data_IF_626417925889
#
_entry.id   IF_626417925889
#
_cell.length_a   1.000
_cell.length_b   1.000
_cell.length_c   1.000
_cell.angle_alpha   90.00
_cell.angle_beta   90.00
_cell.angle_gamma   90.00
#
_symmetry.space_group_name_H-M   'P 1'
#
loop_
_entity.id
_entity.type
_entity.pdbx_description
1 polymer ?
#
# COMPACT_ATOMS: atom_id res chain seq x y z
N UNK A 1 27.85 1.60 9.63
CA UNK A 1 28.44 1.19 9.25
C UNK A 1 27.90 0.79 7.47
N UNK A 2 26.58 1.18 7.30
CA UNK A 2 25.49 0.88 6.16
C UNK A 2 25.74 2.05 4.61
N UNK A 3 26.49 2.71 5.53
CA UNK A 3 26.72 4.57 4.55
C UNK A 3 27.73 3.87 3.36
N UNK A 4 28.78 2.96 4.33
CA UNK A 4 29.78 2.68 2.90
C UNK A 4 29.68 1.36 1.56
N UNK A 5 28.48 1.30 2.53
CA UNK A 5 28.18 -0.14 1.54
C UNK A 5 27.15 0.47 0.05
N UNK A 6 26.62 1.91 0.41
CA UNK A 6 25.70 1.99 -0.76
C UNK A 6 26.59 2.92 -1.11
N UNK A 7 27.75 3.77 -1.21
CA UNK A 7 28.54 4.33 -1.73
C UNK A 7 29.18 3.33 -2.90
N UNK A 8 29.46 1.87 -2.32
CA UNK A 8 30.14 0.86 -3.41
C UNK A 8 29.41 0.32 -4.28
N UNK A 9 28.04 0.83 -4.36
CA UNK A 9 26.76 0.43 -5.19
C UNK A 9 26.88 1.60 -6.13
N UNK A 10 27.12 2.57 -5.61
CA UNK A 10 27.01 3.83 -6.53
C UNK A 10 28.16 3.95 -7.45
N UNK A 11 29.57 3.60 -6.78
CA UNK A 11 30.82 3.61 -7.15
C UNK A 11 30.47 2.62 -8.44
N UNK A 12 29.96 1.33 -8.38
CA UNK A 12 29.85 -0.09 -9.03
C UNK A 12 29.34 0.19 -10.50
N UNK A 13 27.46 1.31 -10.27
CA UNK A 13 27.22 1.63 -11.09
C UNK A 13 28.07 2.43 -11.93
N UNK A 14 28.37 3.35 -11.59
CA UNK A 14 28.97 4.64 -12.15
C UNK A 14 30.52 4.13 -13.33
N UNK A 15 31.10 3.17 -12.79
CA UNK A 15 32.21 2.65 -13.60
C UNK A 15 31.97 1.39 -14.41
N UNK A 16 30.63 0.27 -13.78
CA UNK A 16 30.78 -0.17 -14.94
C UNK A 16 29.53 0.05 -16.15
N UNK A 17 28.51 0.94 -15.98
CA UNK A 17 27.49 1.39 -16.58
C UNK A 17 27.70 2.81 -17.02
N UNK A 18 28.88 3.61 -16.81
CA UNK A 18 29.00 5.22 -17.31
C UNK A 18 28.29 5.90 -18.53
N UNK A 19 28.70 4.49 -19.56
CA UNK A 19 28.28 5.20 -20.85
C UNK A 19 26.36 4.91 -21.25
N UNK A 20 26.01 4.25 -20.30
CA UNK A 20 24.78 3.64 -20.76
C UNK A 20 23.41 4.58 -19.36
N UNK A 21 24.29 5.10 -18.36
CA UNK A 21 23.63 6.15 -17.80
C UNK A 21 22.86 7.81 -18.46
N UNK A 22 21.64 7.72 -18.75
CA UNK A 22 21.28 8.63 -19.34
C UNK A 22 21.03 10.06 -18.59
N UNK A 23 20.60 9.93 -17.33
CA UNK A 23 20.27 10.88 -16.36
C UNK A 23 20.93 10.12 -14.99
N UNK A 24 20.87 11.10 -14.00
CA UNK A 24 21.32 10.91 -12.06
C UNK A 24 20.10 11.95 -11.58
N UNK A 25 19.44 11.39 -11.05
CA UNK A 25 18.50 12.50 -10.35
C UNK A 25 18.92 12.26 -8.83
N UNK A 26 18.84 13.09 -8.32
CA UNK A 26 19.44 13.10 -6.66
C UNK A 26 17.97 13.94 -5.79
N UNK A 27 17.17 13.06 -5.18
CA UNK A 27 16.03 13.34 -3.66
C UNK A 27 17.04 13.76 -2.67
N UNK A 28 17.12 15.04 -2.37
CA UNK A 28 17.70 15.91 -0.71
C UNK A 28 16.68 14.65 0.42
N UNK A 29 17.52 14.84 1.60
CA UNK A 29 17.38 14.62 2.64
C UNK A 29 16.18 15.62 2.83
N UNK A 30 14.93 15.11 3.61
CA UNK A 30 14.27 16.17 4.17
C UNK A 30 14.16 15.71 5.41
N UNK A 31 14.15 17.27 6.82
CA UNK A 31 13.66 16.80 7.99
C UNK A 31 12.16 16.70 8.26
N UNK A 32 12.04 15.37 9.32
CA UNK A 32 10.08 15.42 9.36
C UNK A 32 10.20 16.78 10.25
N UNK A 33 8.55 17.18 10.07
CA UNK A 33 7.39 18.18 10.59
C UNK A 33 6.95 17.46 11.46
N UNK A 34 6.95 17.76 12.75
CA UNK A 34 6.67 17.01 14.13
C UNK A 34 5.50 17.89 14.87
N UNK A 35 4.80 17.36 14.87
CA UNK A 35 3.97 17.83 16.43
C UNK A 35 3.72 17.74 17.90
N UNK A 36 3.73 18.29 18.93
CA UNK A 36 3.29 17.82 19.71
C UNK A 36 2.43 16.78 20.23
N UNK A 37 2.13 15.75 21.09
CA UNK A 37 0.86 14.77 21.28
C UNK A 37 -0.34 15.80 21.48
N UNK A 38 -1.40 15.66 21.37
CA UNK A 38 -2.69 15.99 21.91
C UNK A 38 -2.52 16.07 23.31
N UNK A 39 -3.13 17.14 24.01
CA UNK A 39 -3.78 17.33 25.37
C UNK A 39 -4.18 16.28 25.30
N UNK A 40 -5.30 16.07 25.10
CA UNK A 40 -6.57 14.68 25.08
C UNK A 40 -5.91 13.22 24.61
N UNK A 41 -4.76 13.25 24.62
CA UNK A 41 -4.40 11.80 24.15
C UNK A 41 -4.10 10.87 25.41
N UNK A 42 -5.06 9.60 25.53
CA UNK A 42 -4.90 8.69 26.69
C UNK A 42 -3.33 8.67 26.88
N UNK A 43 -3.01 8.58 28.89
CA UNK A 43 -2.43 9.01 29.12
C UNK A 43 -1.33 7.30 29.03
N UNK A 44 -2.00 6.14 28.67
CA UNK A 44 -1.32 4.80 28.27
C UNK A 44 -0.98 4.52 26.98
N UNK A 45 -1.57 5.10 26.16
CA UNK A 45 -1.16 5.69 24.55
C UNK A 45 0.34 6.24 24.61
N UNK A 46 0.20 7.33 25.07
CA UNK A 46 1.44 8.16 25.42
C UNK A 46 2.41 7.44 25.77
N UNK A 47 2.19 6.61 27.04
CA UNK A 47 3.32 5.76 27.19
C UNK A 47 3.69 4.56 26.60
N UNK A 48 2.84 3.82 25.36
CA UNK A 48 3.05 2.76 25.02
C UNK A 48 3.80 3.62 23.47
N UNK A 49 4.11 4.95 23.09
CA UNK A 49 4.53 5.35 21.87
C UNK A 49 5.60 5.73 22.45
N UNK A 50 5.55 6.36 23.73
CA UNK A 50 7.45 6.51 24.71
C UNK A 50 8.02 5.63 24.67
N UNK A 51 7.37 3.87 25.11
CA UNK A 51 8.19 2.67 24.99
C UNK A 51 8.33 2.25 23.44
N UNK A 52 7.88 2.60 22.64
CA UNK A 52 8.16 2.89 21.46
C UNK A 52 9.48 3.61 20.28
N UNK A 53 9.79 4.42 21.29
CA UNK A 53 10.84 5.33 20.97
C UNK A 53 10.05 6.70 20.37
N UNK A 54 8.41 6.69 20.52
CA UNK A 54 7.80 7.91 19.36
C UNK A 54 8.02 8.60 20.23
N UNK A 55 8.20 10.10 20.75
CA UNK A 55 8.05 10.93 21.41
C UNK A 55 7.38 12.47 21.36
N UNK A 56 6.86 12.18 19.70
CA UNK A 56 6.24 13.15 19.05
C UNK A 56 5.08 12.63 17.92
N UNK A 57 4.69 13.48 17.27
CA UNK A 57 3.79 12.68 16.32
C UNK A 57 4.35 13.62 14.84
N UNK A 58 4.56 12.93 13.52
CA UNK A 58 4.27 13.57 12.35
C UNK A 58 3.46 15.04 12.13
N UNK A 59 3.38 15.69 11.72
CA UNK A 59 2.46 16.89 11.41
C UNK A 59 1.08 16.36 11.01
N UNK A 60 1.39 15.60 9.78
CA UNK A 60 0.27 15.11 9.32
C UNK A 60 -0.93 13.65 10.01
N UNK A 61 -0.08 12.97 11.19
CA UNK A 61 -0.74 12.50 12.17
C UNK A 61 -1.30 13.37 13.18
N UNK A 62 -0.76 14.29 13.76
CA UNK A 62 -1.27 15.06 14.61
C UNK A 62 -2.66 15.96 13.84
N UNK A 63 -2.82 15.90 12.51
CA UNK A 63 -3.73 16.50 11.86
C UNK A 63 -4.72 15.62 11.79
N UNK A 64 -4.46 14.12 10.93
CA UNK A 64 -5.35 13.03 11.03
C UNK A 64 -6.41 12.92 12.62
N UNK A 65 -5.26 12.79 13.71
CA UNK A 65 -5.78 12.66 15.10
C UNK A 65 -6.93 13.64 15.35
N UNK A 66 -7.14 14.96 15.06
CA UNK A 66 -7.66 16.37 15.65
C UNK A 66 -8.62 16.19 14.54
N UNK A 67 -9.04 15.80 13.21
CA UNK A 67 -10.12 15.74 12.16
C UNK A 67 -10.28 14.46 12.82
N UNK A 68 -9.80 13.33 12.85
CA UNK A 68 -10.91 12.04 13.25
C UNK A 68 -11.87 12.31 14.80
N UNK A 69 -10.88 13.51 16.08
CA UNK A 69 -12.31 13.17 16.85
C UNK A 69 -13.09 14.30 16.71
N UNK A 70 -12.80 15.17 15.58
CA UNK A 70 -13.76 16.16 15.34
C UNK A 70 -15.28 15.52 14.41
N UNK A 71 -15.23 14.07 14.72
CA UNK A 71 -15.66 13.12 13.16
C UNK A 71 -16.14 13.63 11.86
N UNK A 72 -14.97 14.15 11.48
CA UNK A 72 -14.52 14.89 9.76
C UNK A 72 -13.93 13.42 9.23
N UNK A 73 -14.81 12.89 7.94
CA UNK A 73 -14.59 12.00 7.20
C UNK A 73 -12.58 12.46 6.66
N UNK A 74 -11.85 11.34 6.91
CA UNK A 74 -10.65 12.17 6.45
C UNK A 74 -9.93 11.34 5.42
N UNK A 75 -8.70 12.12 4.66
CA UNK A 75 -8.06 11.11 3.32
C UNK A 75 -6.82 11.70 3.91
N UNK A 76 -5.87 11.02 4.17
CA UNK A 76 -4.22 11.01 4.32
C UNK A 76 -3.86 10.38 3.04
N UNK A 77 -3.14 11.47 2.28
CA UNK A 77 -2.39 11.34 0.90
C UNK A 77 -0.75 11.61 1.70
N UNK A 78 0.00 9.98 1.75
CA UNK A 78 1.17 10.40 1.53
C UNK A 78 2.16 9.34 1.20
N UNK A 79 3.27 9.00 0.77
CA UNK A 79 4.09 8.61 0.79
C UNK A 79 4.66 6.78 1.37
N UNK A 80 4.61 5.99 1.49
CA UNK A 80 4.88 4.67 1.42
C UNK A 80 5.40 5.09 2.51
N UNK A 81 5.54 3.83 3.75
CA UNK A 81 6.54 4.41 5.22
C UNK A 81 6.47 5.61 6.20
N UNK A 82 5.20 6.64 5.24
CA UNK A 82 4.91 7.61 6.19
C UNK A 82 4.42 7.80 7.78
N UNK A 83 3.60 6.15 8.17
CA UNK A 83 3.61 5.71 9.64
C UNK A 83 2.15 6.22 8.85
N UNK A 84 1.17 6.19 8.33
CA UNK A 84 0.11 6.37 7.80
C UNK A 84 -0.76 5.21 8.99
N UNK A 85 -0.34 4.34 9.34
CA UNK A 85 -1.13 3.45 9.88
C UNK A 85 -1.66 4.47 11.52
N UNK A 86 -0.33 4.39 12.05
CA UNK A 86 -0.11 5.60 13.23
C UNK A 86 -1.45 6.22 13.22
N UNK A 87 -1.63 7.39 12.65
CA UNK A 87 -2.37 8.29 12.01
C UNK A 87 -3.68 8.45 12.15
N UNK A 88 -4.67 6.58 11.68
CA UNK A 88 -5.43 6.43 11.85
C UNK A 88 -5.82 5.39 13.24
N UNK A 89 -4.84 4.49 13.57
CA UNK A 89 -4.86 4.12 14.73
C UNK A 89 -5.18 4.81 15.84
N UNK A 90 -4.19 6.02 15.97
CA UNK A 90 -4.39 6.81 17.17
C UNK A 90 -5.35 7.00 17.46
N UNK A 91 -6.26 8.06 16.92
CA UNK A 91 -7.24 8.04 17.36
C UNK A 91 -8.57 6.91 17.44
N UNK A 92 -8.62 6.39 16.61
CA UNK A 92 -9.53 5.57 16.93
C UNK A 92 -9.07 4.42 18.61
N UNK A 93 -7.96 4.45 18.88
CA UNK A 93 -7.52 3.42 20.24
C UNK A 93 -8.04 4.17 21.25
N UNK A 94 -7.50 6.06 21.16
CA UNK A 94 -7.87 7.05 22.20
C UNK A 94 -9.30 7.01 22.44
N UNK A 95 -10.36 7.02 21.88
CA UNK A 95 -12.01 6.67 21.66
C UNK A 95 -12.36 5.42 22.32
N UNK A 96 -11.42 4.51 21.64
CA UNK A 96 -11.43 3.37 22.30
C UNK A 96 -11.48 2.60 24.02
N UNK A 97 -9.99 3.14 24.48
CA UNK A 97 -9.82 3.44 25.91
C UNK A 97 -10.78 3.98 26.24
N UNK A 98 -11.12 5.53 25.81
CA UNK A 98 -11.79 6.30 26.56
C UNK A 98 -13.55 6.01 26.82
N UNK A 99 -13.82 5.28 25.80
CA UNK A 99 -15.46 4.51 25.95
C UNK A 99 -15.81 3.95 26.76
N UNK A 100 -17.14 4.49 27.19
CA UNK A 100 -17.57 3.38 28.42
C UNK A 100 -18.26 2.19 27.51
N UNK A 101 -19.10 2.70 26.31
CA UNK A 101 -19.83 1.58 25.44
C UNK A 101 -18.91 1.18 24.99
N UNK A 102 -19.07 0.19 24.16
CA UNK A 102 -17.87 -0.74 22.98
C UNK A 102 -18.57 -0.06 21.67
N UNK A 103 -17.20 0.18 21.05
CA UNK A 103 -17.65 0.40 19.77
C UNK A 103 -16.90 -0.96 18.34
N UNK A 104 -17.52 -0.74 17.45
CA UNK A 104 -16.81 -1.52 16.42
C UNK A 104 -16.18 -0.90 15.35
N UNK A 105 -15.10 -1.21 14.50
CA UNK A 105 -14.36 -0.32 13.42
C UNK A 105 -14.21 -1.93 12.24
N UNK A 106 -14.25 -1.40 10.99
CA UNK A 106 -14.06 -1.91 9.75
C UNK A 106 -12.76 -1.25 9.22
N UNK A 107 -12.20 -1.97 9.26
CA UNK A 107 -10.66 -1.85 8.34
C UNK A 107 -10.85 -2.71 6.90
N UNK A 108 -10.70 -1.70 6.26
CA UNK A 108 -10.68 -2.41 4.65
C UNK A 108 -8.90 -2.17 4.02
N UNK A 109 -9.16 -3.61 3.21
CA UNK A 109 -7.67 -3.59 2.58
C UNK A 109 -7.70 -4.11 1.62
N UNK A 110 -7.23 -3.71 0.06
CA UNK A 110 -7.57 -4.14 -1.48
C UNK A 110 -6.77 -5.72 -1.49
N UNK A 111 -5.87 -6.04 -0.47
CA UNK A 111 -5.18 -7.18 -0.77
C UNK A 111 -5.21 -8.01 0.44
N UNK A 112 -5.32 -9.52 0.44
CA UNK A 112 -5.01 -10.13 1.69
C UNK A 112 -3.49 -10.14 2.40
N UNK A 113 -2.44 -10.36 1.61
CA UNK A 113 -1.08 -9.55 1.97
C UNK A 113 -1.61 -8.67 2.80
N UNK A 114 -1.44 -7.27 2.50
CA UNK A 114 -1.62 -6.55 3.63
C UNK A 114 -2.58 -6.28 4.57
N UNK A 115 -3.91 -7.05 3.86
CA UNK A 115 -4.76 -7.42 5.33
C UNK A 115 -3.99 -7.80 6.52
N UNK A 116 -3.07 -9.48 6.55
CA UNK A 116 -2.58 -9.82 7.21
C UNK A 116 -0.73 -9.14 7.93
N UNK A 117 -0.55 -8.45 7.21
CA UNK A 117 0.74 -7.79 7.63
C UNK A 117 -0.02 -6.71 9.04
N UNK A 118 -1.45 -6.09 8.54
CA UNK A 118 -1.90 -4.63 9.32
C UNK A 118 -2.39 -5.61 10.42
N UNK A 119 -2.88 -6.88 10.34
CA UNK A 119 -3.19 -7.69 11.67
C UNK A 119 -2.61 -8.06 12.42
N UNK A 120 -1.02 -8.71 12.03
CA UNK A 120 0.03 -8.76 12.99
C UNK A 120 -0.17 -7.08 13.64
N UNK A 121 0.71 -5.69 13.17
CA UNK A 121 0.63 -4.67 13.19
C UNK A 121 -0.43 -4.18 14.33
N UNK A 122 -1.38 -4.48 14.07
CA UNK A 122 -2.39 -3.94 15.45
C UNK A 122 -2.58 -4.97 16.59
N UNK A 123 -2.36 -6.32 16.03
CA UNK A 123 -2.52 -7.00 16.92
C UNK A 123 -1.12 -6.71 17.68
N UNK A 124 0.01 -6.31 17.38
CA UNK A 124 0.79 -6.24 18.68
C UNK A 124 0.60 -5.10 18.98
N UNK A 125 0.37 -3.98 18.80
CA UNK A 125 -0.25 -2.65 19.43
C UNK A 125 -1.58 -2.79 20.34
N UNK A 126 -2.70 -3.74 19.99
CA UNK A 126 -3.58 -4.09 20.66
C UNK A 126 -3.55 -5.16 22.47
N UNK A 127 -1.78 -5.37 22.18
CA UNK A 127 -1.72 -6.48 23.30
C UNK A 127 -0.82 -5.28 24.23
N UNK A 128 -0.61 -4.22 23.67
CA UNK A 128 -0.02 -3.20 24.77
C UNK A 128 -0.17 -2.14 25.51
N UNK A 129 -2.03 -2.15 25.27
CA UNK A 129 -3.22 -2.08 26.15
C UNK A 129 -3.97 -2.80 26.99
N UNK A 130 -4.74 -2.46 28.01
CA UNK A 130 -4.89 -2.85 29.42
C UNK A 130 -6.48 -3.35 28.89
N UNK A 131 -7.39 -2.50 28.22
CA UNK A 131 -8.43 -2.70 27.40
C UNK A 131 -8.11 -3.22 26.30
N UNK A 132 -8.05 -4.55 26.36
CA UNK A 132 -8.25 -5.75 24.95
C UNK A 132 -9.50 -5.63 24.18
N UNK A 133 -9.35 -4.91 23.11
CA UNK A 133 -10.12 -5.02 21.84
C UNK A 133 -10.26 -6.90 21.07
N UNK A 134 -11.40 -7.14 20.37
CA UNK A 134 -11.00 -8.48 20.04
C UNK A 134 -10.89 -8.30 18.60
N UNK A 135 -9.97 -8.52 17.60
CA UNK A 135 -9.44 -8.50 16.91
C UNK A 135 -9.68 -9.85 15.80
N UNK A 136 -10.31 -9.30 14.78
CA UNK A 136 -10.28 -10.74 13.74
C UNK A 136 -10.06 -10.30 12.26
N UNK A 137 -9.75 -11.48 10.92
CA UNK A 137 -9.49 -11.23 9.49
C UNK A 137 -10.85 -12.28 9.36
N UNK A 138 -11.67 -11.31 8.50
CA UNK A 138 -12.64 -12.24 8.10
C UNK A 138 -12.68 -12.25 6.66
N UNK A 139 -12.18 -12.60 5.98
CA UNK A 139 -11.94 -13.29 4.38
C UNK A 139 -12.33 -14.40 3.52
N UNK A 140 -11.82 -14.91 2.43
CA UNK A 140 -12.23 -15.97 1.98
C UNK A 140 -10.95 -17.38 2.32
N UNK A 141 -9.87 -17.35 3.28
CA UNK A 141 -9.35 -18.20 3.96
C UNK A 141 -9.67 -18.15 5.42
N UNK A 142 -10.61 -17.71 5.95
CA UNK A 142 -10.86 -17.29 7.66
C UNK A 142 -11.37 -19.00 7.55
N UNK A 143 -10.95 -19.62 8.72
CA UNK A 143 -12.03 -21.26 9.33
C UNK A 143 -13.43 -20.48 9.47
N UNK A 144 -13.94 -21.94 9.22
CA UNK A 144 -15.51 -21.72 9.99
C UNK A 144 -15.98 -21.36 11.30
N UNK A 145 -14.93 -22.13 12.09
CA UNK A 145 -15.10 -21.74 13.74
C UNK A 145 -14.75 -20.31 14.18
N UNK A 146 -13.74 -19.59 13.62
CA UNK A 146 -13.32 -18.48 13.28
C UNK A 146 -14.02 -17.33 12.61
N UNK A 147 -14.72 -17.59 12.10
CA UNK A 147 -15.83 -16.80 11.15
C UNK A 147 -17.08 -16.37 12.00
N UNK A 148 -17.62 -17.55 12.96
CA UNK A 148 -18.38 -17.80 14.25
C UNK A 148 -17.94 -16.41 15.09
N UNK A 149 -16.81 -16.92 15.78
CA UNK A 149 -16.31 -16.06 16.81
C UNK A 149 -16.19 -14.61 16.32
N UNK A 150 -15.85 -13.72 15.25
CA UNK A 150 -15.39 -12.49 14.65
C UNK A 150 -17.07 -12.58 14.67
N UNK A 151 -17.72 -12.95 14.08
CA UNK A 151 -19.23 -12.06 13.95
C UNK A 151 -20.06 -12.20 15.53
N UNK A 152 -19.68 -13.01 16.05
CA UNK A 152 -20.31 -13.11 17.65
C UNK A 152 -19.81 -11.37 18.43
N UNK A 153 -18.80 -11.66 18.41
CA UNK A 153 -17.52 -10.80 19.29
C UNK A 153 -16.77 -9.56 18.81
N UNK A 154 -16.48 -9.64 17.41
CA UNK A 154 -15.06 -8.67 16.99
C UNK A 154 -15.58 -7.33 16.95
N UNK A 155 -14.41 -6.41 17.85
CA UNK A 155 -14.27 -5.01 17.78
C UNK A 155 -13.65 -4.20 16.70
N UNK A 156 -13.09 -5.08 16.53
CA UNK A 156 -11.79 -4.85 15.57
C UNK A 156 -11.95 -5.93 14.08
N UNK A 157 -12.44 -5.42 12.69
CA UNK A 157 -12.43 -6.48 11.93
C UNK A 157 -11.88 -5.82 11.10
N UNK A 158 -10.74 -6.46 10.43
CA UNK A 158 -10.09 -6.68 9.36
C UNK A 158 -11.30 -7.66 7.78
N UNK A 159 -10.96 -6.85 6.67
CA UNK A 159 -11.70 -7.51 5.46
C UNK A 159 -11.14 -6.81 4.67
N UNK A 160 -11.85 -7.28 3.16
CA UNK A 160 -11.73 -6.71 1.78
C UNK A 160 -13.19 -6.57 1.18
N UNK A 161 -13.21 -5.44 0.27
CA UNK A 161 -14.43 -5.14 -0.66
C UNK A 161 -14.99 -6.38 -1.21
N UNK A 162 -15.08 -7.23 -1.36
CA UNK A 162 -14.98 -8.59 -1.80
C UNK A 162 -15.87 -9.21 -0.65
N UNK A 163 -15.32 -9.72 0.47
CA UNK A 163 -16.14 -9.88 1.24
C UNK A 163 -17.06 -9.14 1.52
N UNK A 164 -17.08 -7.47 2.07
CA UNK A 164 -18.20 -6.86 2.05
C UNK A 164 -19.16 -7.09 1.32
N UNK A 165 -19.06 -7.11 0.11
CA UNK A 165 -20.34 -7.09 -0.87
C UNK A 165 -20.92 -8.78 -0.79
N UNK A 166 -20.09 -9.59 -0.70
CA UNK A 166 -20.80 -10.87 -0.88
C UNK A 166 -20.42 -11.97 0.70
N UNK A 167 -20.15 -11.44 1.04
CA UNK A 167 -20.22 -12.10 2.92
C UNK A 167 -20.43 -11.50 4.34
N UNK A 168 -20.79 -9.96 4.14
CA UNK A 168 -21.20 -9.15 5.11
C UNK A 168 -22.71 -8.36 4.52
N UNK A 169 -22.54 -7.71 3.62
CA UNK A 169 -24.10 -6.77 3.28
C UNK A 169 -25.31 -7.84 3.06
N UNK A 170 -25.19 -8.93 2.08
CA UNK A 170 -26.16 -10.04 2.39
C UNK A 170 -27.03 -10.56 3.85
N UNK A 171 -26.08 -10.88 4.71
CA UNK A 171 -25.98 -11.49 5.62
C UNK A 171 -26.30 -10.64 6.77
N UNK A 172 -26.29 -8.71 6.90
CA UNK A 172 -25.70 -7.49 7.67
C UNK A 172 -27.47 -7.88 8.56
N UNK A 173 -28.33 -8.46 8.62
CA UNK A 173 -29.46 -8.58 9.40
C UNK A 173 -29.25 -10.04 10.57
N UNK A 174 -28.71 -11.16 10.20
CA UNK A 174 -28.52 -12.41 10.42
C UNK A 174 -27.40 -12.41 11.42
N UNK A 175 -25.95 -11.64 11.06
CA UNK A 175 -24.65 -12.31 11.32
C UNK A 175 -23.55 -10.61 11.85
N UNK A 176 -24.54 -9.98 11.30
CA UNK A 176 -23.93 -8.72 11.28
C UNK A 176 -24.04 -7.81 11.79
N UNK A 177 -25.76 -7.66 12.46
CA UNK A 177 -26.23 -6.92 13.05
C UNK A 177 -26.01 -6.07 14.55
N UNK A 178 -25.23 -6.91 14.82
CA UNK A 178 -24.55 -6.53 16.31
C UNK A 178 -22.92 -5.56 15.99
N UNK A 179 -23.00 -5.59 15.28
CA UNK A 179 -21.36 -4.97 14.40
C UNK A 179 -22.09 -3.95 14.20
N UNK A 180 -22.80 -3.74 12.80
CA UNK A 180 -22.98 -2.82 12.23
C UNK A 180 -23.71 -1.73 12.76
N UNK A 181 -24.66 -1.93 14.13
CA UNK A 181 -25.32 -1.04 15.21
C UNK A 181 -24.04 -0.32 15.83
N UNK A 182 -23.08 -0.98 16.38
CA UNK A 182 -21.88 -0.32 16.63
C UNK A 182 -20.79 0.65 15.98
N UNK A 183 -21.15 0.17 14.89
CA UNK A 183 -19.75 0.74 13.71
C UNK A 183 -19.72 2.05 13.56
N UNK A 184 -18.45 2.48 14.52
CA UNK A 184 -18.07 3.85 14.48
C UNK A 184 -16.79 4.62 13.59
N UNK A 185 -16.08 3.31 13.25
CA UNK A 185 -15.14 4.07 12.26
C UNK A 185 -14.92 2.75 10.94
N UNK A 186 -14.79 3.52 9.75
CA UNK A 186 -14.93 2.66 8.37
C UNK A 186 -13.00 3.42 8.32
N UNK A 187 -11.99 2.09 8.34
CA UNK A 187 -10.73 2.46 7.84
C UNK A 187 -10.31 1.73 6.45
N UNK A 188 -10.20 2.92 5.34
CA UNK A 188 -9.82 1.92 4.07
C UNK A 188 -8.31 2.61 3.76
N UNK A 189 -7.42 1.38 3.39
CA UNK A 189 -6.22 1.71 3.08
C UNK A 189 -6.29 1.63 2.08
N UNK A 190 -5.09 2.38 1.25
CA UNK A 190 -4.60 2.45 -0.29
C UNK A 190 -5.82 2.32 -1.21
N UNK A 191 -6.62 3.84 -0.68
CA UNK A 191 -8.20 3.87 -2.06
C UNK A 191 -7.94 4.02 -3.06
N UNK A 192 -6.19 4.75 -3.59
CA UNK A 192 -6.26 4.18 -4.82
C UNK A 192 -6.12 3.83 -5.68
N UNK A 193 -6.36 2.69 -5.05
CA UNK A 193 -6.21 1.17 -6.06
C UNK A 193 -7.60 0.88 -6.13
N UNK A 194 -8.75 1.67 -5.54
CA UNK A 194 -10.11 1.76 -5.96
C UNK A 194 -10.28 2.50 -7.47
N UNK A 195 -10.05 2.03 -8.83
CA UNK A 195 -10.06 3.04 -9.81
C UNK A 195 -10.60 1.68 -11.20
N UNK A 196 -11.16 2.49 -11.76
CA UNK A 196 -11.81 2.08 -13.11
C UNK A 196 -12.96 1.17 -12.85
N UNK A 197 -13.53 -0.02 -13.55
CA UNK A 197 -14.45 -0.75 -13.50
C UNK A 197 -14.63 -1.58 -12.02
N UNK A 198 -13.36 -1.62 -11.63
CA UNK A 198 -13.11 -2.26 -9.83
C UNK A 198 -13.65 -0.93 -9.02
N UNK A 199 -13.45 0.35 -8.91
CA UNK A 199 -13.27 1.56 -8.21
C UNK A 199 -15.08 1.12 -8.15
N UNK A 200 -15.29 1.54 -9.54
CA UNK A 200 -17.45 2.19 -9.74
C UNK A 200 -17.83 1.03 -8.62
N UNK A 201 -17.47 -0.58 -8.84
CA UNK A 201 -18.49 -1.43 -8.15
C UNK A 201 -18.17 -1.20 -6.77
N UNK A 202 -16.50 -0.64 -6.15
CA UNK A 202 -16.43 -0.62 -4.95
C UNK A 202 -17.38 0.41 -4.46
N UNK A 203 -17.44 1.55 -5.18
CA UNK A 203 -18.16 2.91 -4.92
C UNK A 203 -19.43 2.37 -4.58
N UNK A 204 -20.30 1.44 -5.45
CA UNK A 204 -21.45 1.24 -5.39
C UNK A 204 -22.06 0.22 -3.99
N UNK A 205 -20.30 -0.72 -3.17
CA UNK A 205 -20.52 -1.54 -2.31
C UNK A 205 -20.54 -0.88 -1.09
N UNK A 206 -19.32 0.38 -1.07
CA UNK A 206 -19.96 1.75 -0.12
C UNK A 206 -21.03 2.39 0.31
N UNK A 207 -21.65 2.57 -1.13
CA UNK A 207 -22.90 3.19 -1.18
C UNK A 207 -24.29 2.00 -0.41
N UNK A 208 -23.92 0.93 -0.58
CA UNK A 208 -24.78 0.22 -0.13
C UNK A 208 -24.58 -0.45 1.39
N UNK A 209 -23.18 -0.07 1.57
CA UNK A 209 -22.39 -0.29 2.89
C UNK A 209 -23.31 1.16 4.13
N UNK A 210 -22.95 2.49 3.63
CA UNK A 210 -23.60 3.54 4.32
C UNK A 210 -24.99 3.34 4.73
N UNK A 211 -26.07 2.72 3.08
CA UNK A 211 -27.50 2.24 3.39
C UNK A 211 -27.63 1.43 4.75
N UNK A 212 -26.85 0.85 4.97
CA UNK A 212 -27.58 -0.80 5.69
C UNK A 212 -26.22 0.14 7.44
N UNK A 213 -25.80 0.80 7.21
CA UNK A 213 -25.23 1.41 8.54
C UNK A 213 -26.67 2.22 8.89
N UNK A 214 -27.24 2.90 7.72
CA UNK A 214 -28.31 3.66 8.67
C UNK A 214 -29.45 2.78 9.35
N UNK A 215 -30.07 1.66 8.55
CA UNK A 215 -30.69 1.08 8.48
C UNK A 215 -30.55 0.39 10.05
N UNK A 216 -29.35 0.13 10.60
CA UNK A 216 -28.98 -0.31 11.90
C UNK A 216 -28.74 1.05 12.84
N UNK A 217 -28.78 1.71 12.56
CA UNK A 217 -28.90 3.08 13.38
C UNK A 217 -27.48 3.75 13.46
N UNK A 218 -26.24 3.57 12.83
CA UNK A 218 -24.75 4.11 12.74
C UNK A 218 -24.40 5.13 11.71
N UNK A 219 -23.73 5.87 12.02
CA UNK A 219 -22.81 6.83 11.26
C UNK A 219 -21.73 6.77 11.24
N UNK A 220 -20.96 5.61 10.68
CA UNK A 220 -19.58 5.74 10.92
C UNK A 220 -18.85 6.78 10.35
N UNK A 221 -17.33 7.19 10.80
CA UNK A 221 -16.55 7.83 10.49
C UNK A 221 -16.04 7.14 9.48
N UNK A 222 -15.48 7.58 8.32
CA UNK A 222 -14.76 7.27 7.03
C UNK A 222 -12.88 7.68 7.11
N UNK A 223 -12.39 6.88 7.50
CA UNK A 223 -10.72 7.60 7.34
C UNK A 223 -10.30 6.47 6.04
N UNK A 224 -9.47 7.46 5.64
CA UNK A 224 -8.88 7.03 4.47
C UNK A 224 -7.37 7.44 4.00
N UNK A 225 -6.73 6.11 3.81
CA UNK A 225 -5.17 6.55 3.31
C UNK A 225 -4.74 6.17 2.02
N UNK A 226 -4.13 6.97 1.16
CA UNK A 226 -3.59 7.02 -0.15
C UNK A 226 -2.45 7.23 -0.56
N UNK A 227 -1.34 6.37 -1.27
CA UNK A 227 -0.65 6.99 -1.86
C UNK A 227 -0.45 8.44 -3.02
N UNK A 228 0.36 9.05 -3.07
CA UNK A 228 0.17 9.89 -4.04
C UNK A 228 -0.39 9.78 -5.40
N UNK A 229 -1.82 10.89 -5.67
CA UNK A 229 -2.65 10.29 -6.62
C UNK A 229 -2.67 11.90 -7.16
N UNK A 230 -2.72 12.26 -8.49
CA UNK A 230 -3.19 13.63 -9.28
C UNK A 230 -3.95 14.54 -8.67
N UNK A 231 -5.85 13.25 -8.21
CA UNK A 231 -6.83 14.34 -7.63
C UNK A 231 -7.48 13.56 -6.15
N UNK A 232 -6.83 13.66 -4.91
CA UNK A 232 -7.26 12.29 -4.18
C UNK A 232 -8.83 13.19 -3.64
N UNK A 233 -8.52 14.06 -3.35
CA UNK A 233 -10.25 14.81 -3.13
C UNK A 233 -11.27 14.28 -3.86
N UNK A 234 -11.11 14.72 -5.11
CA UNK A 234 -11.96 14.36 -6.29
C UNK A 234 -12.43 12.53 -5.86
N UNK A 235 -11.32 11.58 -6.44
CA UNK A 235 -11.17 10.51 -6.13
C UNK A 235 -12.39 10.03 -5.02
N UNK A 236 -12.12 10.59 -3.74
CA UNK A 236 -12.60 9.87 -2.64
C UNK A 236 -14.16 10.32 -2.92
N UNK A 237 -14.37 11.80 -3.25
CA UNK A 237 -15.83 12.18 -3.55
C UNK A 237 -16.42 11.57 -4.62
N UNK A 238 -15.74 11.09 -5.57
CA UNK A 238 -16.51 10.03 -6.58
C UNK A 238 -16.88 8.45 -5.47
N UNK A 239 -16.10 7.95 -4.77
CA UNK A 239 -15.67 6.64 -4.31
C UNK A 239 -16.92 6.60 -3.46
N UNK A 240 -17.46 7.99 -2.38
CA UNK A 240 -17.66 7.53 -1.39
C UNK A 240 -19.11 8.75 -1.07
N UNK A 241 -19.04 9.51 -2.21
CA UNK A 241 -20.16 10.69 -2.31
C UNK A 241 -20.49 11.24 -1.08
N UNK A 242 -19.26 11.72 -0.59
CA UNK A 242 -18.79 12.49 0.98
C UNK A 242 -17.75 13.67 0.70
N UNK A 243 -17.77 14.36 1.28
CA UNK A 243 -16.34 15.39 1.50
C UNK A 243 -15.53 14.74 2.35
N UNK A 244 -14.83 15.24 2.53
CA UNK A 244 -13.06 14.64 3.09
C UNK A 244 -12.68 15.84 3.16
N UNK A 245 -12.14 16.13 4.58
CA UNK A 245 -10.73 16.86 4.79
C UNK A 245 -9.42 16.05 4.20
N UNK A 246 -8.86 16.52 3.49
CA UNK A 246 -7.80 15.93 2.44
C UNK A 246 -6.43 16.41 3.17
N UNK A 247 -5.38 15.72 3.97
CA UNK A 247 -4.26 15.93 4.31
C UNK A 247 -3.20 15.26 3.31
N UNK A 248 -2.70 16.17 2.77
CA UNK A 248 -1.37 16.14 1.82
C UNK A 248 -0.01 16.32 2.01
N UNK A 249 -0.11 16.93 3.09
CA UNK A 249 1.46 17.43 3.89
C UNK A 249 2.23 16.14 4.41
N UNK A 250 2.83 15.39 3.89
CA UNK A 250 3.38 14.20 4.66
C UNK A 250 5.09 15.37 5.47
N UNK A 251 4.60 14.60 6.34
CA UNK A 251 5.76 16.03 7.75
C UNK A 251 6.57 14.32 8.07
N UNK A 252 6.48 13.20 7.66
CA UNK A 252 7.99 12.18 7.87
C UNK A 252 8.75 12.57 7.17
N UNK A 253 10.58 12.25 7.38
CA UNK A 253 11.57 12.45 7.40
C UNK A 253 11.91 11.71 5.92
N UNK A 254 12.48 12.20 5.19
CA UNK A 254 13.24 11.52 3.91
C UNK A 254 14.65 11.66 3.71
N UNK A 255 15.31 10.17 3.63
CA UNK A 255 16.81 9.84 3.59
C UNK A 255 16.60 10.26 1.72
N UNK A 256 18.16 10.85 1.51
CA UNK A 256 18.62 11.01 0.79
C UNK A 256 18.22 9.79 -0.44
N UNK A 257 17.98 9.79 -1.83
CA UNK A 257 17.72 8.89 -2.57
C UNK A 257 18.64 9.22 -3.86
N UNK A 258 19.49 8.48 -4.15
CA UNK A 258 19.92 8.39 -5.32
C UNK A 258 19.92 7.18 -6.59
N UNK A 259 18.81 8.62 -7.85
CA UNK A 259 18.30 7.75 -9.18
C UNK A 259 18.82 7.77 -10.71
N UNK A 260 19.22 6.81 -11.08
CA UNK A 260 20.08 6.18 -11.94
C UNK A 260 19.21 5.92 -13.27
N UNK A 261 19.22 6.30 -14.20
CA UNK A 261 18.08 5.49 -15.44
C UNK A 261 19.67 5.58 -16.33
N UNK A 262 19.20 4.33 -16.29
CA UNK A 262 20.02 3.56 -18.02
C UNK A 262 19.29 3.14 -18.41
N UNK A 263 20.31 3.15 -19.77
CA UNK A 263 19.68 2.35 -21.53
C UNK A 263 20.58 1.61 -21.49
N UNK A 264 20.26 0.34 -21.69
CA UNK A 264 21.27 -0.77 -22.24
C UNK A 264 21.80 -0.47 -23.56
N UNK A 265 23.25 -1.00 -23.52
CA UNK A 265 23.79 -0.66 -25.03
C UNK A 265 23.18 -1.13 -26.02
N UNK A 266 23.24 -0.86 -27.05
CA UNK A 266 22.86 -1.25 -28.82
C UNK A 266 23.91 -1.88 -29.04
N UNK A 267 23.85 -3.40 -29.58
CA UNK A 267 24.56 -4.24 -30.13
C UNK A 267 24.48 -4.71 -31.02
N UNK A 268 25.97 -5.09 -31.99
CA UNK A 268 25.35 -5.25 -33.35
C UNK A 268 25.82 -6.72 -33.42
N UNK A 269 25.57 -7.70 -33.22
CA UNK A 269 26.02 -9.38 -33.79
C UNK A 269 25.93 -9.63 -35.18
N UNK A 270 27.29 -10.16 -35.72
CA UNK A 270 27.50 -10.41 -36.91
C UNK A 270 26.20 -11.13 -37.83
N UNK A 271 26.24 -10.50 -39.23
CA UNK A 271 24.73 -10.94 -39.55
C UNK A 271 23.62 -10.19 -39.28
N UNK A 272 23.19 -9.83 -38.12
CA UNK A 272 21.89 -8.89 -37.16
C UNK A 272 22.17 -7.90 -37.57
N UNK A 273 20.77 -7.11 -37.59
CA UNK A 273 20.23 -6.09 -37.31
C UNK A 273 20.49 -5.31 -35.82
N UNK A 274 21.01 -4.75 -35.46
CA UNK A 274 21.23 -3.65 -34.21
C UNK A 274 20.39 -4.05 -33.45
N UNK A 275 20.42 -4.39 -32.08
CA UNK A 275 19.73 -4.65 -31.04
C UNK A 275 19.78 -4.10 -29.85
N UNK A 276 18.88 -3.71 -28.87
CA UNK A 276 19.36 -3.25 -27.55
C UNK A 276 19.64 -4.17 -26.10
N UNK A 277 20.53 -4.83 -26.02
CA UNK A 277 20.57 -5.51 -24.71
C UNK A 277 19.37 -5.30 -23.68
N UNK A 278 18.78 -6.58 -23.32
CA UNK A 278 17.65 -6.32 -22.60
C UNK A 278 18.01 -5.94 -21.12
N UNK A 279 17.25 -5.38 -20.32
CA UNK A 279 17.57 -5.28 -18.64
C UNK A 279 18.98 -5.94 -17.58
N UNK A 280 18.53 -7.27 -18.18
CA UNK A 280 19.28 -8.20 -17.20
C UNK A 280 20.65 -7.98 -17.85
N UNK A 281 21.49 -7.69 -18.25
CA UNK A 281 22.32 -7.27 -18.73
C UNK A 281 23.15 -6.03 -17.88
N UNK A 282 22.12 -5.18 -17.36
CA UNK A 282 22.33 -4.27 -16.27
C UNK A 282 22.22 -4.67 -14.71
N UNK A 283 21.25 -5.75 -14.55
CA UNK A 283 20.41 -6.05 -13.29
C UNK A 283 21.03 -7.58 -12.53
N UNK A 284 21.24 -8.35 -13.85
CA UNK A 284 22.48 -9.38 -13.48
C UNK A 284 23.68 -8.88 -12.78
N UNK A 285 24.20 -8.41 -13.21
CA UNK A 285 25.51 -7.73 -12.62
C UNK A 285 25.34 -7.12 -11.06
N UNK A 286 24.37 -6.51 -10.97
CA UNK A 286 24.06 -5.49 -10.14
C UNK A 286 23.72 -6.33 -8.70
N UNK A 287 22.73 -6.77 -9.43
CA UNK A 287 22.21 -8.21 -8.21
C UNK A 287 23.55 -8.66 -7.43
N UNK A 288 24.14 -9.39 -8.55
CA UNK A 288 24.79 -10.13 -7.67
C UNK A 288 26.10 -9.29 -7.27
N UNK A 289 26.68 -7.74 -7.35
CA UNK A 289 27.79 -7.01 -6.85
C UNK A 289 26.58 -6.80 -5.48
N UNK A 290 25.24 -6.36 -5.16
CA UNK A 290 24.60 -5.95 -4.15
C UNK A 290 24.79 -7.46 -3.06
N UNK A 291 24.00 -8.57 -3.45
CA UNK A 291 24.14 -9.97 -2.79
C UNK A 291 25.51 -10.01 -2.17
N UNK A 292 26.81 -9.70 -2.68
CA UNK A 292 27.83 -10.34 -2.53
C UNK A 292 28.18 -8.98 -1.54
N UNK A 293 27.91 -8.00 -1.38
CA UNK A 293 28.22 -6.89 -0.43
C UNK A 293 26.82 -7.03 0.72
N UNK A 294 26.36 -7.93 1.11
CA UNK A 294 24.99 -7.91 1.74
C UNK A 294 24.27 -6.50 1.82
N UNK A 295 24.04 -6.32 0.68
CA UNK A 295 23.23 -4.91 0.16
C UNK A 295 21.58 -5.96 0.20
N UNK A 296 20.46 -5.18 0.83
CA UNK A 296 19.04 -5.43 0.44
C UNK A 296 19.07 -5.09 0.04
N UNK A 297 18.20 -5.81 -1.25
CA UNK A 297 17.77 -5.41 -2.90
C UNK A 297 16.44 -6.01 -2.87
N UNK A 298 15.47 -4.98 -3.39
CA UNK A 298 14.44 -5.36 -4.26
C UNK A 298 14.43 -5.40 -6.10
N UNK A 299 14.13 -5.92 -6.90
CA UNK A 299 14.26 -5.76 -7.84
C UNK A 299 12.74 -6.37 -8.84
N UNK A 300 12.07 -5.15 -9.43
CA UNK A 300 10.89 -5.33 -10.27
C UNK A 300 10.50 -5.59 -11.55
N UNK A 301 10.17 -6.62 -11.78
CA UNK A 301 9.79 -7.12 -13.01
C UNK A 301 8.41 -6.84 -13.41
N UNK A 302 7.84 -6.82 -14.46
CA UNK A 302 7.14 -6.94 -14.78
C UNK A 302 6.07 -8.36 -15.10
N UNK A 303 6.36 -9.31 -15.48
CA UNK A 303 5.65 -10.74 -15.76
C UNK A 303 6.56 -11.39 -15.04
N UNK A 304 5.56 -12.83 -14.54
CA UNK A 304 6.09 -13.76 -13.36
C UNK A 304 7.50 -14.27 -14.69
N UNK A 305 7.41 -14.65 -15.53
CA UNK A 305 8.64 -15.38 -16.33
C UNK A 305 9.81 -14.64 -16.20
N UNK A 306 9.48 -13.01 -16.00
CA UNK A 306 10.92 -12.22 -16.17
C UNK A 306 11.70 -12.38 -14.54
N UNK A 307 10.62 -12.53 -13.83
CA UNK A 307 11.21 -13.10 -12.15
C UNK A 307 11.96 -14.15 -12.59
N UNK A 308 11.56 -15.21 -13.08
CA UNK A 308 11.89 -16.71 -12.81
C UNK A 308 13.32 -16.77 -14.11
N UNK A 309 13.24 -15.63 -14.99
CA UNK A 309 14.58 -16.10 -15.93
C UNK A 309 15.84 -14.41 -14.98
N UNK A 310 15.16 -13.97 -14.78
CA UNK A 310 16.12 -12.60 -14.08
C UNK A 310 17.03 -13.95 -12.73
N UNK A 311 16.27 -14.71 -11.88
CA UNK A 311 16.59 -15.29 -10.50
C UNK A 311 17.23 -16.27 -11.13
N UNK A 312 17.58 -17.24 -12.60
CA UNK A 312 17.86 -18.56 -13.06
C UNK A 312 19.56 -17.78 -13.28
N UNK A 313 18.89 -16.67 -14.58
CA UNK A 313 20.46 -15.54 -14.85
C UNK A 313 21.49 -15.03 -13.65
N UNK A 314 20.76 -14.74 -12.46
CA UNK A 314 21.62 -14.55 -11.19
C UNK A 314 22.33 -14.71 -10.89
N UNK A 315 21.94 -16.65 -10.40
CA UNK A 315 22.09 -17.73 -9.61
C UNK A 315 23.41 -18.85 -10.78
N UNK A 316 23.06 -18.77 -11.87
CA UNK A 316 23.97 -19.00 -12.73
C UNK A 316 25.24 -19.10 -12.74
N UNK A 317 25.85 -20.28 -12.68
CA UNK A 317 27.60 -20.45 -12.20
C UNK A 317 27.74 -19.34 -10.36
N UNK A 318 26.83 -19.26 -9.68
CA UNK A 318 26.97 -18.59 -8.69
C UNK A 318 26.09 -19.17 -7.47
N UNK A 319 26.50 -20.07 -7.33
CA UNK A 319 24.70 -21.55 -6.67
C UNK A 319 24.87 -21.27 -5.31
N UNK A 320 26.08 -20.45 -4.97
CA UNK A 320 25.90 -19.75 -3.37
C UNK A 320 24.94 -18.52 -2.84
N UNK A 321 24.53 -18.03 -4.30
CA UNK A 321 23.76 -16.89 -4.14
C UNK A 321 22.33 -17.09 -4.14
N UNK A 322 22.33 -18.77 -4.03
CA UNK A 322 20.49 -19.46 -4.51
C UNK A 322 20.15 -19.21 -2.87
N UNK A 323 20.53 -19.27 -1.88
CA UNK A 323 20.40 -19.19 -0.74
C UNK A 323 19.55 -17.46 -0.04
N UNK A 324 20.48 -16.79 -0.46
CA UNK A 324 19.91 -15.51 -0.22
C UNK A 324 19.02 -14.33 -1.70
N UNK A 325 19.39 -14.93 -2.73
CA UNK A 325 18.45 -14.70 -4.02
C UNK A 325 17.29 -15.16 -4.12
N UNK A 326 16.23 -14.45 -4.09
CA UNK A 326 14.68 -15.75 -4.09
C UNK A 326 13.95 -14.64 -5.19
N UNK A 327 13.23 -15.25 -5.60
CA UNK A 327 12.12 -15.02 -6.31
C UNK A 327 11.06 -15.24 -5.76
N UNK A 328 9.70 -13.82 -5.89
CA UNK A 328 8.79 -13.75 -5.39
C UNK A 328 7.67 -13.03 -6.28
N UNK A 329 6.30 -14.12 -6.15
CA UNK A 329 5.46 -13.34 -7.36
C UNK A 329 3.89 -14.25 -6.60
N UNK A 330 3.25 -13.49 -8.02
CA UNK A 330 1.68 -14.67 -7.69
C UNK A 330 1.43 -15.41 -7.86
N UNK A 331 0.71 -16.69 -7.37
CA UNK A 331 0.83 -18.17 -7.34
C UNK A 331 1.64 -18.87 -6.39
N UNK A 332 2.42 -17.92 -5.42
CA UNK A 332 2.91 -18.58 -4.58
C UNK A 332 2.05 -19.50 -3.53
N UNK A 333 2.27 -20.69 -3.07
CA UNK A 333 1.44 -21.18 -1.77
C UNK A 333 1.67 -20.30 -0.63
N UNK A 334 0.50 -20.44 -0.01
CA UNK A 334 0.32 -19.28 1.60
C UNK A 334 1.38 -19.32 2.23
N UNK A 335 1.93 -20.53 2.47
CA UNK A 335 3.10 -21.24 3.27
C UNK A 335 4.44 -20.57 2.90
N UNK A 336 4.71 -20.41 1.80
CA UNK A 336 5.93 -20.19 0.86
C UNK A 336 5.96 -18.43 1.03
N UNK A 337 4.67 -18.06 0.57
CA UNK A 337 4.91 -16.84 0.65
C UNK A 337 5.05 -16.18 2.07
N UNK A 338 4.63 -16.82 3.35
CA UNK A 338 4.88 -16.22 4.60
C UNK A 338 6.66 -16.87 5.02
N UNK A 339 7.03 -17.65 4.47
CA UNK A 339 8.05 -17.77 4.81
C UNK A 339 9.11 -17.29 4.20
N UNK A 340 8.49 -16.97 2.93
CA UNK A 340 9.92 -15.90 2.17
C UNK A 340 9.77 -14.47 2.83
N UNK A 341 8.79 -13.95 3.05
CA UNK A 341 8.15 -12.31 3.71
C UNK A 341 9.13 -12.72 5.10
N UNK A 342 8.84 -13.69 5.99
CA UNK A 342 9.74 -13.64 7.38
C UNK A 342 11.25 -13.71 7.08
N UNK A 343 11.63 -14.18 6.04
CA UNK A 343 13.39 -14.54 6.08
C UNK A 343 13.56 -13.60 5.09
N UNK A 344 13.04 -12.41 4.57
CA UNK A 344 13.16 -11.05 4.14
C UNK A 344 13.34 -10.22 5.04
N UNK A 345 11.83 -10.25 5.71
CA UNK A 345 12.20 -8.84 7.44
C UNK A 345 13.74 -9.40 8.05
N UNK A 346 13.56 -10.78 8.30
CA UNK A 346 14.61 -11.18 9.33
C UNK A 346 16.44 -11.10 8.54
N UNK A 347 16.35 -10.45 7.37
CA UNK A 347 17.20 -10.18 6.54
C UNK A 347 18.71 -11.37 6.68
N UNK A 348 17.78 -12.67 6.58
CA UNK A 348 18.51 -14.17 5.65
C UNK A 348 18.45 -13.79 3.93
N UNK A 349 17.13 -13.34 3.49
CA UNK A 349 17.45 -12.78 2.32
C UNK A 349 17.92 -11.61 2.10
N UNK A 350 18.41 -11.47 0.93
CA UNK A 350 19.35 -10.38 1.23
C UNK A 350 18.70 -9.33 -0.57
N UNK A 351 18.53 -10.45 -0.94
CA UNK A 351 17.88 -9.64 -2.94
C UNK A 351 16.35 -11.18 -3.13
N UNK A 352 15.73 -9.73 -3.24
CA UNK A 352 14.08 -9.97 -3.93
C UNK A 352 13.77 -9.77 -5.04
N UNK A 353 13.48 -10.97 -6.32
CA UNK A 353 13.37 -10.44 -7.57
C UNK A 353 11.57 -11.06 -7.53
N UNK A 354 10.52 -9.46 -7.82
CA UNK A 354 9.27 -9.98 -7.43
C UNK A 354 8.94 -9.06 -8.73
N UNK A 355 7.31 -8.89 -8.99
CA UNK A 355 6.45 -8.39 -9.78
C UNK A 355 6.23 -7.16 -9.09
N UNK A 356 4.97 -6.28 -9.24
CA UNK A 356 4.68 -5.56 -8.26
C UNK A 356 3.70 -6.47 -7.41
N UNK A 357 3.95 -7.34 -6.99
CA UNK A 357 3.22 -7.99 -5.97
C UNK A 357 3.86 -7.56 -4.19
N UNK A 358 4.83 -7.08 -4.51
CA UNK A 358 5.69 -6.07 -3.04
C UNK A 358 5.22 -4.88 -3.51
N UNK A 359 4.63 -4.37 -4.00
CA UNK A 359 4.46 -2.29 -4.36
C UNK A 359 3.93 -1.94 -3.40
N UNK A 360 3.05 -2.83 -3.12
CA UNK A 360 1.97 -2.42 -2.07
C UNK A 360 2.27 -2.52 -0.62
N UNK A 361 2.07 -2.09 0.28
CA UNK A 361 2.13 -1.87 1.95
C UNK A 361 2.53 -2.94 3.03
N UNK A 362 3.15 -3.61 1.99
CA UNK A 362 3.41 -4.72 3.02
C UNK A 362 4.99 -4.56 3.78
N UNK A 363 5.25 -4.69 5.26
CA UNK A 363 6.49 -4.35 5.82
C UNK A 363 7.70 -5.69 5.44
N UNK A 364 8.55 -5.32 4.69
CA UNK A 364 9.48 -5.88 3.77
C UNK A 364 10.72 -6.13 4.48
N UNK A 365 10.97 -5.00 5.36
CA UNK A 365 12.22 -4.25 6.23
C UNK A 365 13.15 -3.66 5.70
N UNK A 366 14.16 -3.38 5.99
CA UNK A 366 15.15 -1.74 5.37
C UNK A 366 15.76 -2.50 4.13
N UNK A 367 15.34 -1.72 2.89
CA UNK A 367 15.82 -2.39 1.78
C UNK A 367 17.13 -1.38 1.72
N UNK A 368 18.10 -1.06 1.05
CA UNK A 368 19.28 -0.13 0.21
C UNK A 368 18.89 -0.13 -1.25
N UNK A 369 18.92 -0.89 -1.83
CA UNK A 369 18.69 -0.71 -3.69
C UNK A 369 17.27 -1.33 -3.98
N UNK A 370 16.94 -0.50 -4.98
CA UNK A 370 15.69 -0.88 -5.47
C UNK A 370 16.03 -1.31 -6.88
N UNK A 371 16.01 -1.95 -8.02
CA UNK A 371 16.01 -2.39 -9.37
C UNK A 371 14.76 -1.97 -9.93
N UNK A 372 14.40 -1.28 -10.92
CA UNK A 372 12.94 -1.12 -11.91
C UNK A 372 13.72 -1.63 -13.00
N UNK A 373 13.29 -3.37 -13.71
CA UNK A 373 13.73 -3.90 -14.90
C UNK A 373 12.09 -3.64 -16.09
N UNK A 374 12.64 -2.21 -16.35
CA UNK A 374 11.58 -1.22 -17.04
C UNK A 374 10.60 -0.74 -16.63
N UNK A 375 9.78 0.02 -17.00
CA UNK A 375 8.46 0.84 -16.81
C UNK A 375 7.65 0.39 -16.24
N UNK A 376 7.49 0.58 -14.47
CA UNK A 376 6.19 -0.46 -14.21
C UNK A 376 4.98 -0.40 -14.26
N UNK A 377 4.31 0.59 -15.43
CA UNK A 377 3.50 0.98 -15.99
C UNK A 377 2.14 2.16 -15.70
N UNK A 378 3.06 2.66 -14.67
CA UNK A 378 2.40 4.09 -14.40
C UNK A 378 3.67 5.01 -13.42
N UNK A 379 3.50 6.44 -13.50
CA UNK A 379 4.82 6.93 -12.30
C UNK A 379 3.96 7.27 -11.21
N UNK A 380 3.08 6.89 -11.16
CA UNK A 380 2.44 6.21 -9.65
C UNK A 380 3.12 5.43 -8.67
N UNK A 381 3.41 4.06 -9.94
CA UNK A 381 3.73 2.54 -9.37
C UNK A 381 5.42 2.74 -9.78
N UNK A 382 6.39 3.91 -10.29
CA UNK A 382 7.91 4.08 -9.99
C UNK A 382 7.62 4.69 -8.79
N UNK A 383 7.03 5.60 -8.32
CA UNK A 383 7.11 6.53 -6.99
C UNK A 383 7.29 4.95 -5.56
N UNK A 384 5.77 4.01 -5.78
CA UNK A 384 5.59 3.02 -5.02
C UNK A 384 6.40 2.00 -4.85
N UNK A 385 6.91 1.60 -6.14
CA UNK A 385 8.61 0.54 -6.05
C UNK A 385 9.74 1.60 -5.40
N UNK A 386 9.83 2.67 -6.03
CA UNK A 386 11.27 2.69 -5.72
C UNK A 386 10.81 3.58 -4.15
N UNK A 387 9.93 3.81 -3.33
CA UNK A 387 9.72 4.06 -2.32
C UNK A 387 9.91 3.03 -1.66
N UNK A 388 9.97 1.84 -1.98
CA UNK A 388 10.30 0.62 -0.82
C UNK A 388 11.71 0.21 -0.22
N UNK A 389 13.03 1.34 -0.72
CA UNK A 389 14.07 1.86 -0.17
C UNK A 389 14.30 3.09 0.49
N UNK A 390 15.45 2.86 1.18
CA UNK A 390 15.38 4.05 2.30
C UNK A 390 14.49 4.49 3.58
N UNK A 391 14.10 3.60 3.94
CA UNK A 391 12.92 3.71 5.08
C UNK A 391 13.64 3.91 6.34
N UNK A 392 13.69 4.34 7.52
CA UNK A 392 14.28 4.82 8.62
C UNK A 392 15.61 5.36 8.71
N UNK A 393 15.63 6.63 7.87
CA UNK A 393 16.59 7.16 7.41
C UNK A 393 18.01 7.10 7.09
N UNK A 394 18.45 5.99 6.52
CA UNK A 394 18.96 5.14 5.38
C UNK A 394 19.18 6.28 4.06
N UNK A 395 20.45 5.87 3.40
CA UNK A 395 20.62 6.99 1.88
C UNK A 395 19.99 5.37 0.92
N UNK A 396 19.59 5.65 0.17
CA UNK A 396 19.29 4.60 -0.61
C UNK A 396 19.54 4.73 -2.20
N UNK A 397 19.04 4.12 -3.01
CA UNK A 397 19.48 3.94 -4.69
C UNK A 397 18.65 3.08 -5.64
N UNK A 398 18.12 4.13 -6.42
CA UNK A 398 17.42 2.99 -7.43
C UNK A 398 17.90 3.17 -8.84
N UNK A 399 17.20 2.14 -8.98
CA UNK A 399 17.90 2.37 -10.87
C UNK A 399 16.80 1.66 -11.87
N UNK A 400 16.36 2.37 -12.55
CA UNK A 400 15.47 2.31 -13.91
C UNK A 400 16.49 1.98 -14.84
N UNK A 401 15.66 0.61 -15.20
CA UNK A 401 16.73 -0.21 -16.85
C UNK A 401 15.48 0.10 -17.30
N UNK A 402 16.14 1.01 -18.43
CA UNK A 402 15.13 0.46 -19.58
C UNK A 402 14.54 -0.35 -20.34
N UNK A 403 13.78 -1.39 -21.26
CA UNK A 403 13.69 -2.06 -22.41
C UNK A 403 13.44 -0.94 -23.74
N UNK A 404 13.94 -1.95 -24.76
CA UNK A 404 13.29 -1.78 -25.78
C UNK A 404 12.30 -1.62 -26.37
N UNK A 405 11.30 -0.70 -25.33
CA UNK A 405 9.97 -0.50 -25.99
C UNK A 405 9.54 1.14 -25.82
N UNK A 406 8.93 1.68 -27.13
CA UNK A 406 8.85 3.08 -27.37
C UNK A 406 9.00 3.51 -25.88
N UNK A 407 8.25 3.36 -25.14
CA UNK A 407 7.23 3.80 -23.30
C UNK A 407 8.96 4.44 -22.59
N UNK A 408 9.65 2.93 -22.83
CA UNK A 408 10.81 3.15 -21.46
C UNK A 408 11.84 3.78 -22.24
N UNK A 409 11.79 4.01 -23.75
CA UNK A 409 13.08 4.50 -24.18
C UNK A 409 12.69 6.27 -24.40
N UNK A 410 11.17 6.55 -24.43
CA UNK A 410 10.80 7.86 -24.23
C UNK A 410 11.01 8.32 -23.01
N UNK A 411 11.06 7.49 -21.69
CA UNK A 411 11.36 7.98 -20.78
C UNK A 411 12.30 7.73 -20.00
N UNK A 412 13.52 7.22 -20.42
CA UNK A 412 15.09 7.20 -20.33
C UNK A 412 15.59 8.48 -20.72
N UNK A 413 15.00 9.13 -21.71
CA UNK A 413 15.43 10.34 -22.49
C UNK A 413 14.94 11.10 -21.55
N UNK A 414 13.70 11.00 -21.57
CA UNK A 414 12.64 12.10 -21.08
C UNK A 414 12.51 12.21 -19.55
N UNK A 415 13.86 12.22 -19.24
CA UNK A 415 13.45 11.86 -17.35
C UNK A 415 12.49 12.63 -16.56
N UNK A 416 12.31 13.74 -16.77
CA UNK A 416 11.40 14.93 -16.10
C UNK A 416 10.07 14.35 -16.32
N UNK A 417 10.25 13.65 -17.16
CA UNK A 417 8.34 13.21 -17.55
C UNK A 417 7.98 12.00 -16.23
N UNK A 418 9.15 11.57 -15.66
CA UNK A 418 8.86 10.40 -14.40
C UNK A 418 9.05 11.66 -13.08
N UNK A 419 10.11 12.63 -13.28
CA UNK A 419 10.37 13.39 -11.70
C UNK A 419 9.73 14.42 -11.45
N UNK A 420 9.06 14.61 -12.57
CA UNK A 420 8.20 16.10 -12.56
C UNK A 420 6.94 16.20 -13.14
N UNK A 421 6.46 15.35 -13.99
CA UNK A 421 4.84 15.37 -14.33
C UNK A 421 3.93 15.24 -13.31
N UNK A 422 2.95 15.32 -13.69
CA UNK A 422 1.86 15.31 -12.32
C UNK A 422 1.39 13.67 -12.45
N UNK A 423 1.23 13.23 -10.85
CA UNK A 423 1.07 11.58 -11.45
C UNK A 423 -0.47 11.22 -11.90
N UNK A 424 -0.73 10.51 -12.28
CA UNK A 424 -2.20 10.13 -12.94
C UNK A 424 -2.90 10.19 -11.69
N UNK A 425 -4.47 10.64 -12.42
CA UNK A 425 -5.66 10.87 -12.06
C UNK A 425 -6.14 9.49 -11.89
N UNK A 426 -6.86 9.28 -10.68
CA UNK A 426 -7.50 7.84 -9.96
C UNK A 426 -8.80 8.36 -10.18
N UNK A 427 -9.40 7.73 -11.43
CA UNK A 427 -10.96 7.75 -11.83
C UNK A 427 -11.68 6.73 -12.05
N UNK A 428 -13.17 6.86 -11.62
CA UNK A 428 -13.83 6.05 -11.80
C UNK A 428 -15.35 6.81 -11.89
N UNK A 429 -16.08 5.74 -12.24
CA UNK A 429 -17.89 5.37 -12.56
C UNK A 429 -18.06 4.98 -12.12
N UNK A 430 -19.55 5.52 -10.57
CA UNK A 430 -19.86 5.17 -9.64
C UNK A 430 -21.18 4.71 -10.43
N UNK A 431 -21.57 5.75 -11.30
CA UNK A 431 -23.07 5.62 -11.55
C UNK A 431 -22.96 5.57 -12.96
N UNK A 432 -21.88 4.70 -13.87
CA UNK A 432 -22.02 3.70 -14.92
C UNK A 432 -23.23 2.82 -14.41
N UNK A 433 -24.30 2.69 -15.43
CA UNK A 433 -25.71 1.90 -16.00
C UNK A 433 -25.55 0.22 -15.63
N UNK A 434 -24.56 0.48 -16.43
CA UNK A 434 -23.98 -1.01 -16.56
C UNK A 434 -23.55 -1.77 -15.19
N UNK A 435 -23.18 -1.30 -14.41
CA UNK A 435 -22.24 -1.06 -13.25
C UNK A 435 -23.48 -1.00 -12.10
N UNK A 436 -23.69 -0.07 -12.18
CA UNK A 436 -25.07 0.13 -10.96
C UNK A 436 -26.37 -0.45 -10.86
N UNK A 437 -26.84 -0.68 -11.97
CA UNK A 437 -27.93 -1.96 -12.11
C UNK A 437 -27.80 -3.13 -11.65
N UNK A 438 -26.34 -3.50 -11.35
CA UNK A 438 -25.69 -4.99 -11.04
C UNK A 438 -26.21 -4.96 -9.19
N UNK A 439 -26.05 -3.86 -8.61
CA UNK A 439 -25.79 -3.36 -7.51
C UNK A 439 -27.40 -3.05 -6.69
N UNK A 440 -28.19 -2.63 -7.76
CA UNK A 440 -29.88 -2.22 -7.37
C UNK A 440 -30.44 -3.75 -6.74
N UNK A 441 -30.46 -4.79 -7.62
CA UNK A 441 -30.76 -6.67 -6.20
C UNK A 441 -30.25 -6.99 -5.15
N UNK A 442 -29.40 -6.26 -5.65
CA UNK A 442 -28.36 -6.81 -4.12
C UNK A 442 -28.65 -5.75 -3.22
N UNK A 443 -28.86 -4.46 -3.54
CA UNK A 443 -29.57 -3.67 -2.08
C UNK A 443 -30.82 -3.49 -2.10
N UNK A 444 -31.84 -4.46 -2.80
CA UNK A 444 -33.25 -4.41 -2.46
C UNK A 444 -33.02 -5.47 -1.65
N UNK A 445 -32.24 -6.81 -1.65
CA UNK A 445 -32.45 -8.02 -1.40
C UNK A 445 -31.78 -7.75 0.25
N UNK A 446 -30.69 -6.84 0.37
CA UNK A 446 -30.27 -5.84 1.86
C UNK A 446 -31.64 -5.33 2.77
N UNK A 447 -32.49 -4.69 1.78
CA UNK A 447 -33.10 -4.15 2.05
C UNK A 447 -34.31 -3.82 1.48
N UNK A 448 -35.53 -3.59 1.29
CA UNK A 448 -36.71 -3.16 0.44
C UNK A 448 -36.26 -1.53 0.34
N UNK A 449 -35.76 -1.41 -0.99
CA UNK A 449 -35.90 0.14 -1.70
C UNK A 449 -36.72 0.93 -1.82
N UNK A 450 -37.22 1.87 -1.37
CA UNK A 450 -37.95 3.20 -0.67
C UNK A 450 -37.77 4.04 -1.73
N UNK A 451 -39.06 4.86 -2.32
CA UNK A 451 -38.52 5.65 -2.99
C UNK A 451 -38.38 7.30 -2.62
N UNK A 452 -37.97 7.20 -1.35
CA UNK A 452 -37.44 8.65 -0.40
C UNK A 452 -35.78 8.29 -0.47
N UNK A 453 -35.19 7.45 -0.59
CA UNK A 453 -33.96 7.04 -1.34
C UNK A 453 -33.31 7.59 -2.09
N UNK A 454 -32.16 8.72 -1.57
CA UNK A 454 -31.60 9.61 -2.62
C UNK A 454 -30.45 8.79 -2.92
N UNK A 455 -29.79 7.90 -2.76
CA UNK A 455 -28.79 7.02 -3.11
C UNK A 455 -28.93 6.23 -3.90
N UNK A 456 -30.47 5.90 -4.57
CA UNK A 456 -30.33 4.70 -5.15
C UNK A 456 -31.72 5.38 -6.39
N UNK A 457 -31.98 6.46 -6.18
CA UNK A 457 -33.36 7.47 -6.71
C UNK A 457 -33.12 8.13 -8.00
N UNK A 458 -32.23 8.44 -8.25
CA UNK A 458 -31.65 9.74 -8.92
C UNK A 458 -31.90 9.45 -10.41
N UNK A 459 -31.23 7.93 -10.60
CA UNK A 459 -31.24 6.81 -12.03
C UNK A 459 -32.63 6.06 -12.08
N UNK A 460 -32.86 5.69 -11.19
CA UNK A 460 -34.18 4.90 -11.46
C UNK A 460 -35.87 5.70 -12.09
N UNK A 461 -35.21 6.93 -12.12
CA UNK A 461 -36.38 7.63 -12.44
C UNK A 461 -36.13 8.75 -13.59
N UNK A 462 -34.92 8.39 -14.00
CA UNK A 462 -34.71 9.02 -15.60
C UNK A 462 -34.41 7.67 -16.36
#
# INVERSE_FOLDING_TARGET
MTIMKIQDIQKFIERHFNSDIRAKKVLHAQSGSYGSFPENLNPELQHILAHNGIQSLYSHQFQAFSNIEQNKHTLLVSRTASGKTLSFFLPIFNEYLDSKSPFSTLLLYPTKALSRDQESTFGQLMTQVKKSGKLGTFDGDTPRDERQRIQRSADFMITNPDMLHSGILPNHNRKWKSFLSRLRYIVIDEVHMYRGSFGSHVSNVFRRLKRVCSIHGSSPVFICSSATVGNPGDHVKALFHEDFVVIDNDGSPQSKRNIYFINPPLVQSEGHALYRKGPAAVSVPLIRQAAKNNIRTICFCRARQEVERLHRAVIDGNHELASIVKPYRGGLLPSERRSLERDLVSGKIKVIITTNALELGIDIGDLELCILSGHPGTVASFWQQSGRVGRKGNDSVTVFIAKDTPIDQYLVNHVDFITSAPIEQALLNADNPYIFLQHIPCAAQEHPLRSEERSFNQMLYE
#
